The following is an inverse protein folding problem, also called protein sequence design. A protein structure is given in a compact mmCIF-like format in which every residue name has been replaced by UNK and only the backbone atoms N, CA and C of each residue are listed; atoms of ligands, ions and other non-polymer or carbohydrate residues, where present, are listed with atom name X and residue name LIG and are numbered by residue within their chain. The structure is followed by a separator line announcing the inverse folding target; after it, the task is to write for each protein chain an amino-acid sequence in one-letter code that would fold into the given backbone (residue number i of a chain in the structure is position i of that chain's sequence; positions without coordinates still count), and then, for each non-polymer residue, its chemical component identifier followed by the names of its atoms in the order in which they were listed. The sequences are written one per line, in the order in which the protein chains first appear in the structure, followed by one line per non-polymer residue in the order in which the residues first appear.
data_IF_139829133428
#
_entry.id   IF_139829133428
#
_cell.length_a   1.000
_cell.length_b   1.000
_cell.length_c   1.000
_cell.angle_alpha   90.00
_cell.angle_beta   90.00
_cell.angle_gamma   90.00
#
_symmetry.space_group_name_H-M   'P 1'
#
loop_
_entity.id
_entity.type
_entity.pdbx_description
1 polymer ?
#
# COMPACT_ATOMS: atom_id res chain seq x y z
N UNK A 1 11.49 0.38 11.91
CA UNK A 1 10.23 0.42 11.19
C UNK A 1 10.39 -0.18 9.78
N UNK A 2 11.62 -0.91 9.51
CA UNK A 2 12.19 -1.91 8.64
C UNK A 2 11.83 -3.08 9.17
N UNK A 3 12.15 -3.27 9.98
CA UNK A 3 11.95 -4.75 10.58
C UNK A 3 10.80 -5.27 10.94
N UNK A 4 9.52 -4.09 11.30
CA UNK A 4 8.02 -4.29 11.55
C UNK A 4 7.67 -4.61 9.94
N UNK A 5 8.13 -3.86 9.19
CA UNK A 5 7.76 -3.83 8.12
C UNK A 5 7.89 -5.60 7.49
N UNK A 6 8.95 -5.66 7.14
CA UNK A 6 9.23 -7.10 6.85
C UNK A 6 8.89 -8.15 7.51
N UNK A 7 8.35 -7.89 8.82
CA UNK A 7 7.70 -9.19 9.60
C UNK A 7 6.50 -9.04 8.95
N UNK A 8 5.55 -7.95 9.20
CA UNK A 8 4.07 -7.62 8.80
C UNK A 8 3.41 -7.97 7.33
N UNK A 9 5.29 -7.74 6.34
CA UNK A 9 4.89 -8.21 4.38
C UNK A 9 4.90 -9.11 4.99
N UNK A 10 5.64 -10.42 5.45
CA UNK A 10 5.56 -11.44 5.60
C UNK A 10 4.55 -12.66 6.08
N UNK A 11 4.22 -11.87 7.01
CA UNK A 11 2.54 -12.38 7.99
C UNK A 11 1.67 -12.04 6.95
N UNK A 12 1.64 -11.09 6.20
CA UNK A 12 0.37 -10.64 5.32
C UNK A 12 0.87 -11.73 3.56
N UNK A 13 1.59 -11.77 3.58
CA UNK A 13 1.82 -12.71 1.94
C UNK A 13 1.46 -14.45 2.58
N UNK A 14 1.40 -15.21 4.05
CA UNK A 14 1.30 -16.06 4.30
C UNK A 14 -0.44 -15.91 4.78
N UNK A 15 -0.72 -15.04 5.08
CA UNK A 15 -1.69 -14.96 5.79
C UNK A 15 -3.04 -14.04 5.53
N UNK A 16 -4.23 -14.19 5.13
CA UNK A 16 -5.60 -13.34 4.92
C UNK A 16 -6.06 -13.02 5.68
N UNK A 17 -5.72 -12.72 7.29
CA UNK A 17 -6.74 -12.30 8.21
C UNK A 17 -5.47 -11.57 8.65
N UNK A 18 -5.82 -10.25 9.35
CA UNK A 18 -5.00 -9.28 10.62
C UNK A 18 -5.21 -10.09 11.42
N UNK A 19 -4.05 -9.69 12.24
CA UNK A 19 -4.17 -10.19 13.63
C UNK A 19 -4.53 -8.40 14.39
N UNK A 20 -5.83 -8.39 15.02
CA UNK A 20 -6.07 -6.89 15.56
C UNK A 20 -6.15 -6.98 16.93
N UNK A 21 -6.10 -8.31 17.62
CA UNK A 21 -5.48 -8.08 18.94
C UNK A 21 -4.16 -7.72 19.85
N UNK A 22 -3.98 -6.63 20.25
CA UNK A 22 -2.76 -6.05 20.56
C UNK A 22 -1.82 -6.81 21.02
N UNK A 23 -1.94 -7.96 21.91
CA UNK A 23 -1.17 -9.08 22.95
C UNK A 23 -1.07 -10.18 21.72
N UNK A 24 -1.99 -10.71 21.00
CA UNK A 24 -1.46 -11.56 19.96
C UNK A 24 -0.75 -10.87 18.87
N UNK A 25 -1.13 -9.40 18.41
CA UNK A 25 0.10 -8.57 17.39
C UNK A 25 1.41 -8.61 18.39
N UNK A 26 1.65 -8.18 19.41
CA UNK A 26 2.75 -7.98 20.15
C UNK A 26 3.95 -9.26 19.97
N UNK A 27 2.89 -10.73 20.21
CA UNK A 27 3.53 -12.01 20.41
C UNK A 27 4.09 -12.33 19.20
N UNK A 28 3.44 -12.24 18.11
CA UNK A 28 3.65 -12.58 16.89
C UNK A 28 4.82 -11.61 16.01
N UNK A 29 5.06 -10.63 16.47
CA UNK A 29 5.93 -10.01 15.98
C UNK A 29 7.42 -9.77 16.73
N UNK A 30 7.21 -10.24 18.39
CA UNK A 30 8.44 -9.93 18.18
C UNK A 30 9.29 -11.98 18.54
N UNK A 31 8.12 -12.64 18.54
CA UNK A 31 8.16 -14.39 18.18
C UNK A 31 8.93 -14.10 16.75
N UNK A 32 8.76 -13.78 15.66
CA UNK A 32 9.22 -13.44 14.33
C UNK A 32 10.38 -12.94 14.30
N UNK A 33 10.85 -11.97 14.90
CA UNK A 33 12.11 -10.77 14.66
C UNK A 33 12.27 -10.40 16.92
N UNK A 34 13.01 -10.81 17.41
CA UNK A 34 13.20 -10.65 19.03
C UNK A 34 13.72 -9.40 18.76
N UNK A 35 14.71 -8.72 17.73
CA UNK A 35 14.78 -7.38 18.06
C UNK A 35 13.47 -6.24 17.74
N UNK A 36 12.77 -7.00 17.82
CA UNK A 36 10.99 -6.10 18.14
C UNK A 36 10.62 -5.91 19.42
N UNK A 37 11.25 -6.96 19.92
CA UNK A 37 11.15 -6.77 21.81
C UNK A 37 11.02 -5.68 22.77
N UNK A 38 10.12 -5.27 23.30
CA UNK A 38 9.37 -4.29 23.78
C UNK A 38 8.93 -2.88 22.58
N UNK A 39 9.12 -2.93 21.37
CA UNK A 39 8.45 -2.00 19.91
C UNK A 39 7.62 -1.37 20.45
N UNK A 40 6.49 -2.48 20.45
CA UNK A 40 5.18 -2.73 21.07
C UNK A 40 4.70 -1.35 21.95
N UNK A 41 5.33 -1.38 22.76
CA UNK A 41 5.56 -0.56 24.10
C UNK A 41 5.74 0.47 24.02
N UNK A 42 6.94 0.78 23.28
CA UNK A 42 7.43 1.98 23.44
C UNK A 42 6.62 2.82 22.50
N UNK A 43 6.27 2.04 20.97
CA UNK A 43 4.92 2.71 20.12
C UNK A 43 3.52 3.06 20.91
N UNK A 44 3.52 2.40 21.98
CA UNK A 44 2.27 2.52 23.38
C UNK A 44 2.56 3.64 23.64
N UNK A 45 3.75 3.88 24.55
CA UNK A 45 4.03 5.13 25.04
C UNK A 45 4.23 6.16 24.60
N UNK A 46 4.80 6.11 23.24
CA UNK A 46 5.10 7.40 22.62
C UNK A 46 4.06 8.15 22.01
N UNK A 47 2.70 7.08 21.62
CA UNK A 47 1.81 7.96 20.97
C UNK A 47 0.48 8.18 21.79
N UNK A 48 0.23 7.35 22.65
CA UNK A 48 -0.76 7.69 24.14
C UNK A 48 -0.33 8.19 25.11
N UNK A 49 -1.11 9.66 25.43
CA UNK A 49 -0.83 10.30 26.20
C UNK A 49 -1.03 9.60 27.76
N UNK A 50 -0.20 10.02 29.00
CA UNK A 50 -0.06 9.28 29.81
C UNK A 50 -1.58 9.22 30.68
N UNK A 51 -2.16 10.04 31.09
CA UNK A 51 -3.40 9.97 30.98
C UNK A 51 -4.52 9.54 30.53
N UNK A 52 -4.10 9.10 28.89
CA UNK A 52 -5.17 8.33 28.59
C UNK A 52 -5.37 7.08 28.61
N UNK A 53 -3.72 6.73 28.76
CA UNK A 53 -3.56 5.20 28.97
C UNK A 53 -4.36 4.66 30.46
N UNK A 54 -4.44 5.32 31.54
CA UNK A 54 -5.20 5.27 32.76
C UNK A 54 -6.88 4.62 32.37
N UNK A 55 -7.08 5.33 31.13
CA UNK A 55 -9.14 5.19 31.48
C UNK A 55 -9.55 4.78 30.03
N UNK A 56 -8.55 4.42 28.70
CA UNK A 56 -8.97 4.05 27.70
C UNK A 56 -7.59 3.22 26.82
N UNK A 57 -6.79 2.32 27.72
CA UNK A 57 -5.92 1.50 27.64
C UNK A 57 -6.24 0.78 26.44
N UNK A 58 -6.95 -0.46 26.50
CA UNK A 58 -7.41 -1.23 25.51
C UNK A 58 -7.72 -0.96 23.89
N UNK A 59 -8.57 0.28 23.93
CA UNK A 59 -8.46 1.01 22.78
C UNK A 59 -7.31 1.80 22.16
N UNK A 60 -6.46 2.55 23.33
CA UNK A 60 -5.13 2.76 22.78
C UNK A 60 -4.69 1.77 22.01
N UNK A 61 -4.06 0.13 22.54
CA UNK A 61 -3.45 -0.84 22.07
C UNK A 61 -4.03 -0.77 20.70
N UNK A 62 -5.00 -1.15 20.32
CA UNK A 62 -5.93 -1.36 19.05
C UNK A 62 -5.36 -0.14 18.22
N UNK A 63 -5.34 0.75 18.13
CA UNK A 63 -5.19 2.15 17.93
C UNK A 63 -3.62 1.99 16.83
N UNK A 64 -2.79 1.35 18.08
CA UNK A 64 -1.40 1.51 17.53
C UNK A 64 -1.34 0.25 16.59
N UNK A 65 -1.90 -1.08 16.82
CA UNK A 65 -1.95 -2.00 15.82
C UNK A 65 -1.99 -1.52 14.49
N UNK A 66 -3.36 -0.94 14.69
CA UNK A 66 -4.27 -0.58 13.36
C UNK A 66 -2.64 0.74 12.44
N UNK A 67 -2.13 1.54 13.53
CA UNK A 67 -1.48 1.97 13.25
C UNK A 67 -0.10 1.46 12.47
N UNK A 68 0.51 0.43 12.58
CA UNK A 68 1.20 -0.23 11.91
C UNK A 68 1.10 -0.72 10.72
N UNK A 69 0.25 -1.29 11.33
CA UNK A 69 -0.67 -1.75 9.86
C UNK A 69 -0.78 -0.41 8.51
N UNK A 70 -1.04 0.37 9.29
CA UNK A 70 -1.16 1.53 8.32
C UNK A 70 -0.03 2.07 7.59
N UNK A 71 1.10 2.24 8.68
CA UNK A 71 2.16 2.38 7.73
C UNK A 71 3.55 1.47 6.88
N UNK A 72 2.88 0.46 7.37
CA UNK A 72 3.50 -0.82 6.66
C UNK A 72 2.93 -0.72 5.11
N UNK A 73 1.18 -0.18 5.29
CA UNK A 73 0.37 -0.68 4.23
C UNK A 73 1.05 0.81 3.13
N UNK A 74 1.52 1.98 3.37
CA UNK A 74 1.44 2.93 3.17
C UNK A 74 3.05 3.14 2.33
N UNK A 75 4.22 2.04 3.15
CA UNK A 75 5.22 1.91 2.84
C UNK A 75 5.19 1.38 1.41
N UNK A 76 4.54 -0.15 1.50
CA UNK A 76 4.48 -1.01 0.84
C UNK A 76 3.98 -0.08 -0.75
N UNK A 77 3.07 0.42 -0.74
CA UNK A 77 1.88 1.01 -2.02
C UNK A 77 3.22 1.95 -2.26
N UNK A 78 3.85 2.64 -1.35
CA UNK A 78 4.85 3.62 -2.38
C UNK A 78 6.23 3.20 -2.56
N UNK A 79 6.53 1.96 -2.48
CA UNK A 79 7.89 1.24 -3.08
C UNK A 79 7.15 0.49 -4.19
N UNK A 80 5.88 -0.01 -3.95
CA UNK A 80 5.39 -0.52 -5.57
C UNK A 80 5.05 0.39 -6.57
N UNK A 81 4.75 1.84 -5.94
CA UNK A 81 4.51 3.02 -7.35
C UNK A 81 5.91 3.85 -7.62
N UNK A 82 7.26 3.53 -6.57
CA UNK A 82 8.14 3.98 -6.94
C UNK A 82 8.89 2.86 -8.29
N UNK A 83 8.67 1.47 -7.92
CA UNK A 83 9.13 0.39 -8.90
C UNK A 83 8.33 0.94 -10.24
N UNK A 84 6.96 0.83 -10.15
CA UNK A 84 6.16 1.40 -11.55
C UNK A 84 6.31 2.37 -12.56
N UNK A 85 7.11 3.55 -11.64
CA UNK A 85 7.26 4.82 -12.32
C UNK A 85 8.62 4.86 -12.88
N UNK A 86 9.57 4.00 -12.19
CA UNK A 86 10.90 3.83 -12.28
C UNK A 86 10.56 2.73 -13.78
N UNK A 87 10.03 2.03 -14.17
CA UNK A 87 9.76 1.14 -15.05
C UNK A 87 9.21 1.88 -16.40
N UNK A 88 8.03 2.89 -16.14
CA UNK A 88 7.81 3.52 -17.11
C UNK A 88 8.66 4.52 -17.77
N UNK A 89 9.22 5.26 -16.46
CA UNK A 89 10.07 6.40 -16.95
C UNK A 89 11.69 5.60 -17.83
N UNK A 90 12.29 4.29 -17.24
CA UNK A 90 13.06 3.46 -18.11
C UNK A 90 12.77 2.99 -19.27
N UNK A 91 10.81 2.84 -19.92
CA UNK A 91 10.33 2.80 -21.33
C UNK A 91 10.47 3.99 -21.98
N UNK A 92 10.20 5.11 -21.14
CA UNK A 92 10.26 6.33 -22.15
C UNK A 92 11.90 6.85 -22.37
N UNK A 93 13.02 5.91 -21.99
CA UNK A 93 13.90 6.30 -22.28
C UNK A 93 14.50 5.55 -23.37
N UNK A 94 13.61 4.44 -24.20
CA UNK A 94 14.11 3.51 -24.95
C UNK A 94 14.66 2.43 -24.64
N UNK A 95 14.66 2.11 -23.12
CA UNK A 95 15.04 0.74 -22.22
C UNK A 95 14.14 -0.37 -23.28
N UNK A 96 15.07 -1.53 -23.48
CA UNK A 96 14.62 -2.70 -23.78
C UNK A 96 13.44 -3.20 -22.98
N UNK A 97 12.45 -4.18 -23.74
CA UNK A 97 11.55 -5.05 -22.73
C UNK A 97 12.30 -5.97 -21.86
N UNK A 98 14.14 -6.50 -22.50
CA UNK A 98 14.73 -7.62 -21.76
C UNK A 98 15.44 -6.43 -20.54
N UNK A 99 15.83 -5.30 -20.91
CA UNK A 99 16.60 -4.62 -19.71
C UNK A 99 15.30 -4.33 -18.47
N UNK A 100 14.13 -4.42 -18.54
CA UNK A 100 13.35 -3.24 -17.82
C UNK A 100 12.94 -5.31 -17.12
N UNK A 101 13.05 -5.94 -17.51
CA UNK A 101 13.14 -7.09 -17.16
C UNK A 101 13.57 -7.88 -15.63
N UNK A 102 14.99 -7.44 -16.60
CA UNK A 102 16.37 -7.59 -15.71
C UNK A 102 16.13 -7.04 -14.61
N UNK A 103 15.80 -5.51 -14.58
CA UNK A 103 15.77 -4.87 -13.64
C UNK A 103 15.02 -4.68 -12.19
N UNK A 104 13.80 -5.59 -13.53
CA UNK A 104 12.57 -6.27 -12.42
C UNK A 104 12.78 -7.81 -11.82
N UNK A 105 13.28 -8.31 -12.31
CA UNK A 105 14.14 -9.31 -11.41
C UNK A 105 15.13 -9.24 -10.34
N UNK A 106 16.12 -8.12 -10.25
CA UNK A 106 16.65 -7.77 -9.35
C UNK A 106 15.64 -6.81 -8.23
N UNK A 107 14.49 -6.45 -8.33
CA UNK A 107 13.76 -5.98 -7.62
C UNK A 107 13.16 -5.09 -7.52
N UNK A 108 14.29 -3.95 -8.63
CA UNK A 108 14.17 -2.11 -8.53
C UNK A 108 12.98 -1.94 -9.05
N UNK A 109 12.41 -2.78 -10.48
CA UNK A 109 11.30 -2.10 -11.52
C UNK A 109 10.13 -3.11 -11.22
N UNK A 110 9.40 -2.73 -12.18
CA UNK A 110 8.03 -3.53 -12.45
C UNK A 110 8.94 -3.80 -14.11
N UNK A 111 7.66 -5.68 -14.16
CA UNK A 111 8.38 -6.14 -15.18
C UNK A 111 7.84 -5.02 -16.68
N UNK A 112 7.70 -5.52 -17.94
CA UNK A 112 7.52 -5.01 -18.86
C UNK A 112 6.17 -5.20 -19.10
N UNK A 113 5.25 -6.61 -18.86
CA UNK A 113 3.90 -7.32 -19.03
C UNK A 113 3.25 -6.05 -18.09
N UNK A 114 3.76 -5.85 -16.47
CA UNK A 114 2.74 -4.72 -15.64
C UNK A 114 2.84 -3.50 -16.34
N UNK A 115 3.86 -2.80 -16.84
CA UNK A 115 3.84 -1.53 -17.12
C UNK A 115 2.62 -1.46 -18.35
N UNK A 116 2.69 -2.40 -19.42
CA UNK A 116 1.47 -2.80 -20.63
C UNK A 116 0.52 -2.41 -19.71
N UNK A 117 0.58 -3.47 -18.81
CA UNK A 117 -0.75 -3.19 -18.38
C UNK A 117 -1.78 -2.06 -17.93
N UNK A 118 -0.85 -1.76 -16.99
CA UNK A 118 -1.18 -0.27 -16.45
C UNK A 118 -1.37 1.05 -17.93
N UNK A 119 -0.88 0.68 -18.66
CA UNK A 119 -1.28 1.81 -20.08
C UNK A 119 -2.44 1.38 -20.43
N UNK A 120 -2.61 0.45 -20.51
CA UNK A 120 -3.91 -0.37 -21.00
C UNK A 120 -5.15 -0.25 -20.22
N UNK A 121 -5.41 0.10 -18.55
CA UNK A 121 -5.82 0.14 -17.81
C UNK A 121 -6.09 1.89 -17.95
N UNK A 122 -5.10 2.66 -18.09
CA UNK A 122 -4.92 4.38 -18.28
C UNK A 122 -6.07 4.61 -19.58
N UNK A 123 -5.67 4.01 -20.68
CA UNK A 123 -6.63 4.02 -21.86
C UNK A 123 -7.62 3.78 -21.63
N UNK A 124 -7.85 2.48 -21.33
CA UNK A 124 -9.27 2.05 -20.80
C UNK A 124 -10.29 2.96 -20.37
N UNK A 125 -9.83 3.59 -18.44
CA UNK A 125 -10.41 4.09 -18.15
C UNK A 125 -10.34 5.99 -18.54
N UNK A 126 -9.48 6.26 -19.32
CA UNK A 126 -9.96 7.60 -20.53
C UNK A 126 -11.39 7.13 -21.30
N UNK A 127 -10.85 6.56 -21.93
CA UNK A 127 -12.52 6.27 -22.50
C UNK A 127 -13.74 6.14 -21.89
N UNK A 128 -13.43 5.56 -20.85
CA UNK A 128 -15.03 5.18 -19.86
C UNK A 128 -15.36 6.47 -20.03
N UNK A 129 -14.11 7.69 -18.91
CA UNK A 129 -14.70 8.62 -18.84
C UNK A 129 -15.24 10.06 -20.06
N UNK A 130 -14.56 9.68 -21.09
CA UNK A 130 -15.21 10.25 -22.26
C UNK A 130 -16.36 10.13 -22.99
N UNK A 131 -16.89 8.96 -22.69
CA UNK A 131 -17.90 8.67 -22.74
C UNK A 131 -18.79 8.84 -21.97
N UNK A 132 -18.85 8.84 -21.06
CA UNK A 132 -19.58 9.49 -19.69
C UNK A 132 -19.91 11.00 -20.04
N UNK A 133 -18.51 11.65 -20.20
CA UNK A 133 -18.65 12.82 -20.99
C UNK A 133 -19.86 13.27 -22.21
N UNK A 134 -19.40 12.33 -23.12
CA UNK A 134 -20.23 12.58 -24.39
C UNK A 134 -21.72 12.33 -23.80
N UNK A 135 -21.82 11.55 -23.39
CA UNK A 135 -23.81 11.22 -22.85
C UNK A 135 -24.25 11.87 -22.09
N UNK A 136 -23.38 12.46 -21.40
CA UNK A 136 -23.79 14.32 -20.09
C UNK A 136 -24.46 15.30 -21.54
N UNK A 137 -23.79 14.98 -22.31
CA UNK A 137 -23.73 16.40 -23.27
C UNK A 137 -25.26 16.17 -24.02
N UNK A 138 -25.08 14.82 -24.60
CA UNK A 138 -26.16 14.50 -25.24
C UNK A 138 -27.66 14.31 -24.25
N UNK A 139 -27.82 13.78 -23.29
CA UNK A 139 -29.03 14.10 -22.69
C UNK A 139 -29.24 15.62 -22.13
N UNK A 140 -28.52 16.53 -21.89
CA UNK A 140 -28.53 18.05 -21.51
C UNK A 140 -29.20 18.44 -23.03
N UNK A 141 -28.63 18.12 -23.95
CA UNK A 141 -29.20 18.68 -25.21
C UNK A 141 -30.48 18.05 -25.58
N UNK A 142 -30.99 17.16 -25.13
CA UNK A 142 -32.24 16.51 -25.40
C UNK A 142 -33.23 17.14 -23.92
N UNK A 143 -32.74 18.05 -23.06
CA UNK A 143 -33.79 18.49 -22.54
C UNK A 143 -34.22 19.89 -22.68
N UNK A 144 -32.81 20.34 -23.43
CA UNK A 144 -32.95 22.08 -24.41
C UNK A 144 -33.88 22.35 -25.36
N UNK A 145 -34.17 21.29 -25.76
CA UNK A 145 -34.89 20.89 -27.33
C UNK A 145 -36.79 20.63 -27.10
N UNK A 146 -37.03 20.49 -25.42
CA UNK A 146 -38.60 20.37 -24.90
C UNK A 146 -38.48 21.71 -24.37
#
# INVERSE_FOLDING_TARGET
MELITTVLLKYQKDNTKYILDPEQFQQMIESNEPKLERFFNEMINALIPKKRLEKNKEKAKKQVVGYCYLLVGIRNKFANNFKLNLGLYLQSLGMTNSGINILSNAGLSVHTKTIQRYKKDIAKAHSIKLNEYFNLIDDLRVTWIK
#
